data_IF_202027166844
#
_entry.id   IF_202027166844
#
_cell.length_a   1.000
_cell.length_b   1.000
_cell.length_c   1.000
_cell.angle_alpha   90.00
_cell.angle_beta   90.00
_cell.angle_gamma   90.00
#
_symmetry.space_group_name_H-M   'P 1'
#
loop_
_entity.id
_entity.type
_entity.pdbx_description
1 polymer ?
#
# COMPACT_ATOMS: atom_id res chain seq x y z
N UNK A 1 -2.75 -4.11 28.92
CA UNK A 1 -2.54 -5.28 26.84
C UNK A 1 -1.43 -5.47 26.82
N UNK A 2 -0.50 -6.55 26.53
CA UNK A 2 0.14 -6.79 25.95
C UNK A 2 0.63 -6.35 24.93
N UNK A 3 1.97 -5.44 24.45
CA UNK A 3 1.87 -4.31 23.46
C UNK A 3 2.40 -4.99 22.10
N UNK A 4 1.72 -4.73 20.88
CA UNK A 4 1.48 -5.76 20.06
C UNK A 4 3.09 -5.40 19.12
N UNK A 5 3.32 -4.12 19.62
CA UNK A 5 5.25 -3.59 19.06
C UNK A 5 5.80 -4.47 19.95
N UNK A 6 6.09 -4.68 20.71
CA UNK A 6 6.98 -5.55 21.27
C UNK A 6 7.51 -6.95 20.91
N UNK A 7 6.87 -7.30 19.34
CA UNK A 7 7.23 -8.91 18.80
C UNK A 7 7.29 -8.20 17.44
N UNK A 8 7.39 -7.07 17.29
CA UNK A 8 8.36 -6.53 15.96
C UNK A 8 9.71 -6.11 15.58
N UNK A 9 10.73 -5.91 14.88
CA UNK A 9 11.87 -5.46 14.18
C UNK A 9 11.84 -4.07 14.71
N UNK A 10 12.52 -3.12 14.79
CA UNK A 10 12.87 -1.84 15.29
C UNK A 10 12.07 -1.59 13.78
N UNK A 11 12.76 -2.07 12.96
CA UNK A 11 12.71 -1.17 11.48
C UNK A 11 11.16 -1.36 10.92
N UNK A 12 10.34 -2.23 11.09
CA UNK A 12 8.77 -2.78 10.81
C UNK A 12 8.17 -1.94 11.86
N UNK A 13 8.79 -1.73 13.23
CA UNK A 13 7.98 -0.87 14.01
C UNK A 13 7.80 0.68 13.66
N UNK A 14 9.38 1.28 12.96
CA UNK A 14 9.25 2.41 11.70
C UNK A 14 7.97 2.49 10.86
N UNK A 15 7.91 1.88 10.21
CA UNK A 15 7.49 1.54 9.11
C UNK A 15 5.74 1.74 9.64
N UNK A 16 5.34 0.93 10.49
CA UNK A 16 4.03 1.28 11.02
C UNK A 16 4.08 1.91 11.63
N UNK A 17 4.56 2.71 12.30
CA UNK A 17 4.56 4.03 13.12
C UNK A 17 4.67 5.34 11.67
N UNK A 18 5.10 5.06 10.52
CA UNK A 18 4.89 5.85 9.63
C UNK A 18 3.30 5.58 8.58
N UNK A 19 3.09 4.27 8.39
CA UNK A 19 1.52 4.33 7.96
C UNK A 19 0.39 4.82 8.81
N UNK A 20 0.54 4.69 10.05
CA UNK A 20 0.02 5.11 10.92
C UNK A 20 -0.08 6.63 10.68
N UNK A 21 0.75 7.09 11.15
CA UNK A 21 1.22 8.80 10.62
C UNK A 21 0.05 9.43 9.39
N UNK A 22 0.81 8.71 8.68
CA UNK A 22 0.25 9.37 6.94
C UNK A 22 -1.20 9.08 7.15
N UNK A 23 -1.87 8.22 7.81
CA UNK A 23 -3.45 7.98 8.17
C UNK A 23 -3.79 8.71 8.52
N UNK A 24 -3.50 9.11 9.81
CA UNK A 24 -3.88 9.88 10.98
C UNK A 24 -3.67 11.39 10.54
N UNK A 25 -2.96 11.96 9.73
CA UNK A 25 -2.70 13.22 9.13
C UNK A 25 -3.67 13.75 7.98
N UNK A 26 -3.51 12.37 7.31
CA UNK A 26 -5.13 12.32 6.13
C UNK A 26 -6.37 12.96 6.91
N UNK A 27 -6.30 11.60 7.79
CA UNK A 27 -7.85 12.24 8.65
C UNK A 27 -7.71 13.77 9.31
N UNK A 28 -6.79 14.21 10.14
CA UNK A 28 -7.21 15.59 10.57
C UNK A 28 -7.65 16.76 9.72
N UNK A 29 -6.13 15.99 8.30
CA UNK A 29 -6.32 17.32 7.17
C UNK A 29 -7.70 17.40 6.70
N UNK A 30 -8.41 16.54 6.54
CA UNK A 30 -9.68 15.68 6.18
C UNK A 30 -10.89 16.79 6.49
N UNK A 31 -11.07 16.40 8.02
CA UNK A 31 -11.65 16.97 9.02
C UNK A 31 -11.63 18.86 9.06
N UNK A 32 -10.50 18.98 9.07
CA UNK A 32 -10.55 20.62 8.82
C UNK A 32 -10.38 21.47 7.06
N UNK A 33 -10.15 20.06 6.41
CA UNK A 33 -10.81 20.68 4.86
C UNK A 33 -11.98 20.69 4.47
N UNK A 34 -13.13 19.82 5.21
CA UNK A 34 -14.17 19.97 4.96
C UNK A 34 -15.18 20.88 5.83
N UNK A 35 -14.31 21.51 6.56
CA UNK A 35 -14.88 23.19 7.19
C UNK A 35 -14.47 24.15 6.22
N UNK A 36 -13.80 24.55 5.46
CA UNK A 36 -13.45 25.16 4.65
C UNK A 36 -13.52 24.97 3.24
N UNK A 37 -13.32 24.08 2.82
CA UNK A 37 -13.45 23.98 0.79
C UNK A 37 -14.30 23.64 0.06
N UNK A 38 -14.55 24.82 -0.85
CA UNK A 38 -15.81 24.98 -1.52
C UNK A 38 -15.85 23.55 -2.44
N UNK A 39 -17.24 23.10 -2.52
CA UNK A 39 -17.61 22.39 -3.51
C UNK A 39 -17.13 22.18 -5.05
N UNK A 40 -16.12 21.37 -5.51
CA UNK A 40 -16.11 21.86 -7.03
C UNK A 40 -16.63 20.95 -7.93
N UNK A 41 -16.93 21.40 -9.55
CA UNK A 41 -17.75 20.25 -10.12
C UNK A 41 -17.34 19.02 -10.06
N UNK A 42 -16.67 18.14 -9.77
CA UNK A 42 -16.72 16.97 -9.27
C UNK A 42 -16.71 16.32 -8.10
N UNK A 43 -17.12 16.97 -6.98
CA UNK A 43 -17.03 16.04 -5.58
C UNK A 43 -18.07 16.66 -4.77
N UNK A 44 -19.12 16.08 -3.83
CA UNK A 44 -19.59 16.91 -2.96
C UNK A 44 -18.87 16.47 -1.22
N UNK A 45 -19.26 17.34 -0.67
CA UNK A 45 -18.54 17.15 0.43
C UNK A 45 -18.20 15.83 1.07
N UNK A 46 -19.05 14.73 1.63
CA UNK A 46 -18.62 13.69 1.40
C UNK A 46 -18.29 12.91 0.83
N UNK A 47 -18.03 12.84 -0.51
CA UNK A 47 -18.01 11.83 -1.68
C UNK A 47 -16.23 11.87 -2.05
N UNK A 48 -15.47 12.47 -1.77
CA UNK A 48 -14.22 12.51 -1.21
C UNK A 48 -13.50 11.62 -2.72
N UNK A 49 -13.89 11.69 -3.80
CA UNK A 49 -13.44 11.33 -5.10
C UNK A 49 -12.60 11.22 -5.33
N UNK A 50 -11.44 10.99 -5.64
CA UNK A 50 -10.67 11.31 -6.41
C UNK A 50 -9.23 12.84 -6.09
N UNK A 51 -9.60 13.13 -5.13
CA UNK A 51 -8.87 14.57 -4.88
C UNK A 51 -7.61 14.34 -4.32
N UNK A 52 -6.64 14.93 -5.02
CA UNK A 52 -5.29 14.25 -5.17
C UNK A 52 -4.46 14.17 -3.85
N UNK A 53 -4.72 14.23 -2.50
CA UNK A 53 -4.61 14.40 -1.14
C UNK A 53 -4.95 12.66 -1.04
N UNK A 54 -5.95 12.22 -1.08
CA UNK A 54 -6.87 10.69 -0.96
C UNK A 54 -6.12 10.12 -1.80
N UNK A 55 -5.46 10.33 -2.91
CA UNK A 55 -4.84 9.20 -3.73
C UNK A 55 -2.96 9.58 -3.22
N UNK A 56 -2.49 10.28 -3.05
CA UNK A 56 -1.43 10.23 -2.34
C UNK A 56 -1.49 9.59 -1.04
N UNK A 57 -2.04 9.75 -0.14
CA UNK A 57 -1.88 8.91 0.80
C UNK A 57 -1.66 7.93 1.04
N UNK A 58 -2.79 7.09 -0.42
CA UNK A 58 -3.05 5.97 -0.39
C UNK A 58 -1.40 5.07 -1.55
N UNK A 59 -0.89 6.22 -2.23
CA UNK A 59 0.54 5.81 -2.92
C UNK A 59 1.70 5.96 -1.45
N UNK A 60 1.48 6.68 -0.86
CA UNK A 60 2.69 7.08 0.32
C UNK A 60 2.61 5.96 1.30
N UNK A 61 1.50 5.23 1.82
CA UNK A 61 1.07 4.24 2.90
C UNK A 61 1.75 2.98 2.18
N UNK A 62 1.54 3.01 0.66
CA UNK A 62 1.89 1.76 0.13
C UNK A 62 3.03 1.61 -0.73
N UNK A 63 4.07 3.07 -0.26
CA UNK A 63 5.29 2.69 -0.79
C UNK A 63 5.92 2.45 0.33
N UNK A 64 5.66 2.48 1.83
CA UNK A 64 6.34 1.85 2.63
C UNK A 64 6.61 0.68 2.66
N UNK A 65 5.57 -0.15 2.38
CA UNK A 65 5.78 -2.04 2.47
C UNK A 65 6.78 -1.67 1.36
N UNK A 66 6.47 -1.11 0.43
CA UNK A 66 7.74 -1.02 -0.82
C UNK A 66 8.77 -0.92 -0.53
N UNK A 67 9.14 0.17 0.18
CA UNK A 67 10.45 0.42 0.29
C UNK A 67 11.47 -0.61 2.21
N UNK A 68 9.99 -1.09 3.05
CA UNK A 68 10.27 -2.09 3.82
C UNK A 68 10.94 -3.22 3.23
N UNK A 69 10.12 -3.62 2.29
CA UNK A 69 10.67 -5.21 1.70
C UNK A 69 12.14 -5.11 1.17
N UNK A 70 12.42 -3.91 0.27
CA UNK A 70 13.33 -3.73 -0.49
C UNK A 70 14.88 -3.59 0.57
N UNK A 71 14.71 -2.99 1.69
CA UNK A 71 15.69 -2.58 2.85
C UNK A 71 15.77 -3.88 3.44
N UNK A 72 14.61 -4.83 3.67
CA UNK A 72 15.06 -6.28 4.35
C UNK A 72 15.93 -7.26 3.40
N UNK A 73 15.37 -7.13 2.07
CA UNK A 73 16.30 -8.19 1.05
C UNK A 73 17.86 -7.41 0.82
N UNK A 74 18.01 -6.05 0.71
CA UNK A 74 19.67 -5.95 1.07
C UNK A 74 20.11 -5.79 1.88
N UNK A 75 19.38 -5.58 3.43
CA UNK A 75 20.23 -6.01 4.52
C UNK A 75 20.40 -7.33 4.71
N UNK A 76 19.85 -8.52 4.02
CA UNK A 76 20.29 -9.72 3.65
C UNK A 76 20.87 -10.03 2.56
N UNK A 77 21.68 -8.96 1.82
CA UNK A 77 22.77 -9.46 1.22
C UNK A 77 22.24 -9.81 -0.66
N UNK A 78 21.11 -9.48 -0.79
CA UNK A 78 20.46 -9.09 -2.20
C UNK A 78 20.67 -8.51 -3.20
N UNK A 79 21.26 -9.00 -4.25
CA UNK A 79 21.88 -8.14 -5.13
C UNK A 79 20.68 -7.05 -5.74
N UNK A 80 20.67 -5.52 -5.08
CA UNK A 80 20.10 -4.56 -6.15
C UNK A 80 19.45 -4.83 -7.89
N UNK A 81 20.14 -5.67 -8.39
CA UNK A 81 19.54 -5.84 -9.52
C UNK A 81 18.20 -7.09 -9.70
N UNK A 82 18.17 -7.98 -8.86
CA UNK A 82 17.51 -9.13 -8.55
C UNK A 82 15.81 -8.21 -7.96
N UNK A 83 16.11 -7.55 -7.23
CA UNK A 83 14.83 -7.12 -6.43
C UNK A 83 14.44 -5.50 -6.95
N UNK A 84 14.80 -5.12 -8.38
CA UNK A 84 14.46 -3.84 -9.23
C UNK A 84 13.39 -3.78 -8.92
N UNK A 85 12.51 -4.07 -9.23
CA UNK A 85 10.75 -4.22 -9.32
C UNK A 85 10.12 -5.21 -8.20
N UNK A 86 8.70 -4.47 -7.65
CA UNK A 86 8.34 -5.23 -7.44
C UNK A 86 7.47 -6.56 -7.74
N UNK A 87 7.81 -6.59 -9.01
CA UNK A 87 7.28 -8.54 -9.51
C UNK A 87 8.81 -9.21 -9.25
N UNK A 88 10.14 -8.75 -8.42
CA UNK A 88 11.21 -9.67 -8.46
C UNK A 88 11.25 -10.07 -7.05
N UNK A 89 10.50 -9.11 -6.11
CA UNK A 89 10.67 -9.15 -4.76
C UNK A 89 9.82 -10.67 -3.91
N UNK A 90 9.16 -11.02 -4.24
CA UNK A 90 8.85 -12.49 -3.61
C UNK A 90 9.88 -13.59 -3.95
N UNK A 91 10.02 -13.35 -5.19
CA UNK A 91 11.09 -14.28 -5.65
C UNK A 91 12.33 -14.20 -4.77
N UNK A 92 12.70 -12.98 -5.06
CA UNK A 92 14.21 -13.15 -4.11
C UNK A 92 13.87 -13.40 -2.69
N UNK A 93 12.51 -12.96 -1.89
CA UNK A 93 11.84 -13.09 -0.76
C UNK A 93 12.24 -14.65 -0.41
N UNK A 94 11.72 -15.35 -1.25
CA UNK A 94 11.83 -17.05 -0.90
C UNK A 94 13.18 -17.53 -0.67
N UNK A 95 14.07 -17.08 -2.06
CA UNK A 95 15.29 -17.56 -2.39
C UNK A 95 16.18 -17.05 -0.50
N UNK A 96 15.61 -15.80 -0.25
CA UNK A 96 16.53 -15.30 1.14
C UNK A 96 16.51 -15.76 2.20
N UNK A 97 14.83 -15.87 2.68
CA UNK A 97 13.99 -16.01 4.02
C UNK A 97 13.55 -17.27 3.85
N UNK A 98 13.51 -18.10 2.84
CA UNK A 98 12.66 -19.36 2.56
C UNK A 98 11.13 -19.53 3.07
N UNK A 99 10.85 -18.19 2.91
CA UNK A 99 9.59 -17.79 3.31
C UNK A 99 8.36 -17.68 1.86
N UNK A 100 7.51 -18.01 1.13
CA UNK A 100 6.82 -17.76 0.04
C UNK A 100 5.68 -16.62 0.61
N UNK A 101 5.85 -15.25 0.73
CA UNK A 101 5.18 -14.34 0.70
C UNK A 101 3.88 -14.25 0.05
N UNK A 102 3.96 -15.12 -1.20
CA UNK A 102 2.52 -15.07 -2.23
C UNK A 102 1.65 -16.19 -1.75
N UNK A 103 2.11 -16.96 -0.83
CA UNK A 103 1.39 -17.96 -0.09
C UNK A 103 -0.02 -17.41 0.64
N UNK A 104 -0.79 -17.32 0.78
CA UNK A 104 -1.68 -17.23 1.77
C UNK A 104 -1.76 -17.86 3.26
N UNK A 105 -1.03 -18.64 3.65
CA UNK A 105 -0.53 -19.70 4.67
C UNK A 105 0.41 -18.93 5.45
N UNK A 106 1.02 -17.58 4.30
CA UNK A 106 2.58 -17.04 5.10
C UNK A 106 2.40 -15.82 5.18
N UNK A 107 1.69 -15.01 4.09
CA UNK A 107 1.48 -13.55 4.24
C UNK A 107 0.03 -13.29 3.92
N UNK A 108 -1.26 -13.61 4.35
CA UNK A 108 -2.03 -13.58 3.67
C UNK A 108 -2.54 -12.53 3.41
N UNK A 109 -2.20 -11.16 4.15
CA UNK A 109 -2.28 -9.35 3.45
C UNK A 109 -1.77 -9.04 2.52
N UNK A 110 -0.77 -10.07 1.89
CA UNK A 110 0.15 -9.69 0.55
C UNK A 110 -0.60 -9.39 -0.54
N UNK A 111 -1.69 -10.07 -0.99
CA UNK A 111 -2.35 -10.29 -2.41
C UNK A 111 -3.30 -8.92 -2.25
N UNK A 112 -3.80 -8.51 -1.10
CA UNK A 112 -4.27 -7.27 -0.71
C UNK A 112 -3.71 -6.37 -1.14
N UNK A 113 -2.60 -6.40 -0.11
CA UNK A 113 -1.40 -5.19 -0.39
C UNK A 113 -1.01 -5.54 -1.49
N UNK A 114 -1.15 -6.02 -2.59
CA UNK A 114 -0.26 -6.47 -4.20
C UNK A 114 -1.69 -4.95 -5.09
N UNK A 115 -2.71 -5.29 -4.59
CA UNK A 115 -3.70 -4.27 -5.09
C UNK A 115 -3.62 -2.49 -4.59
N UNK A 116 -3.06 -2.36 -3.32
CA UNK A 116 -3.14 -0.91 -3.50
C UNK A 116 -1.05 -0.65 -3.94
N UNK A 117 -0.36 -1.63 -4.01
CA UNK A 117 1.07 -1.15 -5.15
C UNK A 117 0.26 -1.06 -6.39
N UNK A 118 -0.75 -1.49 -6.82
CA UNK A 118 -1.12 -1.03 -8.45
C UNK A 118 -1.28 -0.06 -8.56
N UNK A 119 -2.64 0.16 -7.64
CA UNK A 119 -3.16 2.01 -7.36
C UNK A 119 -1.67 2.82 -7.22
N UNK A 120 -1.24 2.56 -6.42
CA UNK A 120 0.19 3.68 -6.21
C UNK A 120 1.12 3.81 -7.41
N UNK A 121 0.99 2.66 -7.98
CA UNK A 121 1.76 2.88 -9.84
C UNK A 121 0.43 4.26 -10.44
N UNK A 122 -0.07 3.47 -10.58
CA UNK A 122 -1.21 4.45 -11.21
C UNK A 122 -1.33 5.61 -10.85
N UNK A 123 -1.36 6.07 -9.46
CA UNK A 123 -1.18 7.86 -8.97
C UNK A 123 -0.14 8.30 -8.84
N UNK A 124 0.99 7.68 -8.59
CA UNK A 124 2.10 7.89 -8.92
C UNK A 124 2.36 8.80 -10.70
N UNK A 125 2.44 7.70 -11.65
CA UNK A 125 2.63 7.96 -12.97
C UNK A 125 1.18 8.30 -13.73
N UNK A 126 0.53 8.45 -13.41
CA UNK A 126 -0.67 9.03 -14.78
C UNK A 126 -1.52 9.56 -13.79
N UNK A 127 -1.76 10.33 -12.11
CA UNK A 127 -2.98 10.60 -11.52
C UNK A 127 -3.92 9.90 -11.11
N UNK A 128 -3.79 8.31 -10.92
CA UNK A 128 -4.82 7.48 -10.64
C UNK A 128 -5.33 6.61 -11.80
N UNK A 129 -4.76 7.30 -13.70
CA UNK A 129 -4.89 6.35 -14.35
C UNK A 129 -3.96 5.30 -14.81
N UNK A 130 -4.68 4.09 -15.41
CA UNK A 130 -3.63 2.54 -15.35
C UNK A 130 -3.29 3.19 -16.17
N UNK A 131 -1.55 2.50 -16.45
CA UNK A 131 -0.61 3.08 -17.48
C UNK A 131 -1.27 1.83 -18.35
N UNK A 132 -0.52 1.81 -19.56
CA UNK A 132 -1.21 1.08 -20.69
C UNK A 132 -0.48 -0.07 -20.53
N UNK A 133 0.51 -0.50 -19.81
CA UNK A 133 0.85 -1.93 -18.97
C UNK A 133 0.42 -2.50 -17.84
N UNK A 134 -0.65 -1.22 -17.17
CA UNK A 134 -1.60 -2.11 -15.69
C UNK A 134 -3.07 -2.28 -17.03
N UNK A 135 -3.08 -1.87 -18.08
CA UNK A 135 -4.47 -1.95 -18.84
C UNK A 135 -4.46 -3.85 -19.31
N UNK A 136 -4.60 -4.88 -18.33
CA UNK A 136 -4.83 -6.32 -18.21
C UNK A 136 -5.22 -7.02 -17.08
N UNK A 137 -6.29 -8.27 -17.46
CA UNK A 137 -6.66 -8.75 -16.38
C UNK A 137 -6.30 -9.33 -15.12
N UNK A 138 -5.06 -9.50 -14.92
CA UNK A 138 -4.00 -9.63 -13.98
C UNK A 138 -4.28 -8.39 -12.78
N UNK A 139 -3.63 -7.38 -13.26
CA UNK A 139 -3.62 -6.08 -11.96
C UNK A 139 -5.33 -5.72 -12.03
N UNK A 140 -6.34 -5.93 -12.95
CA UNK A 140 -7.59 -5.71 -12.33
C UNK A 140 -7.76 -6.67 -11.59
N UNK A 141 -7.50 -8.03 -11.32
CA UNK A 141 -8.18 -8.68 -10.13
C UNK A 141 -7.43 -8.46 -8.87
N UNK A 142 -6.26 -7.88 -8.92
CA UNK A 142 -5.64 -7.38 -7.80
C UNK A 142 -5.97 -6.34 -7.33
N UNK A 143 -6.32 -5.22 -8.18
CA UNK A 143 -7.26 -3.70 -7.77
C UNK A 143 -8.58 -4.19 -7.34
N UNK A 144 -9.46 -5.28 -7.97
CA UNK A 144 -10.42 -6.24 -7.13
C UNK A 144 -10.21 -6.75 -5.89
N UNK A 145 -9.45 -7.67 -5.60
CA UNK A 145 -8.99 -8.00 -4.23
C UNK A 145 -8.49 -7.01 -3.13
N UNK A 146 -8.31 -5.85 -3.21
CA UNK A 146 -8.29 -4.76 -2.71
C UNK A 146 -9.65 -3.91 -2.96
N UNK A 147 -10.43 -4.26 -3.34
CA UNK A 147 -11.52 -3.67 -3.37
C UNK A 147 -11.44 -2.19 -3.71
N UNK A 148 -10.58 -1.96 -5.03
CA UNK A 148 -10.53 -0.47 -5.41
C UNK A 148 -10.94 -0.41 -6.32
N UNK A 149 -12.11 0.42 -6.61
CA UNK A 149 -12.98 0.54 -7.55
C UNK A 149 -12.49 1.40 -8.90
N UNK A 150 -12.94 1.34 -10.07
CA UNK A 150 -12.40 1.22 -11.40
C UNK A 150 -13.58 2.24 -12.35
N UNK A 151 -13.26 3.88 -12.48
CA UNK A 151 -14.34 3.80 -13.52
C UNK A 151 -13.42 3.89 -14.75
N UNK A 152 -13.84 3.21 -16.20
CA UNK A 152 -13.38 2.73 -16.98
C UNK A 152 -11.77 2.24 -16.49
N UNK A 153 -10.37 3.45 -17.34
CA UNK A 153 -9.09 3.46 -16.80
C UNK A 153 -8.90 3.90 -15.44
N UNK A 154 -9.59 4.89 -14.62
CA UNK A 154 -9.30 5.59 -13.90
C UNK A 154 -9.63 4.79 -12.45
N UNK A 155 -8.74 4.27 -11.79
CA UNK A 155 -8.72 3.95 -9.97
C UNK A 155 -9.67 5.28 -9.15
N UNK A 156 -10.94 4.78 -8.50
CA UNK A 156 -11.47 5.54 -7.58
C UNK A 156 -11.32 5.11 -5.82
N UNK A 157 -10.34 6.11 -5.32
CA UNK A 157 -9.91 6.23 -3.92
C UNK A 157 -10.90 7.55 -3.27
N UNK A 158 -11.24 6.60 -2.03
CA UNK A 158 -11.95 7.77 -0.97
C UNK A 158 -11.26 7.66 0.43
N UNK A 159 -11.45 8.47 1.51
CA UNK A 159 -11.25 7.89 2.84
C UNK A 159 -11.55 6.17 3.21
N UNK A 160 -12.46 5.37 3.30
CA UNK A 160 -12.39 4.08 3.45
C UNK A 160 -10.77 3.69 2.74
N UNK A 161 -10.39 3.85 1.43
CA UNK A 161 -9.89 3.44 0.54
C UNK A 161 -8.51 3.31 1.31
N UNK A 162 -7.68 4.74 2.43
CA UNK A 162 -7.20 5.30 3.27
C UNK A 162 -6.92 4.54 4.06
N UNK A 163 -7.89 4.23 4.51
CA UNK A 163 -8.21 2.92 5.93
C UNK A 163 -8.35 1.87 5.78
N UNK A 164 -8.27 1.30 4.81
CA UNK A 164 -8.15 -0.11 4.31
C UNK A 164 -6.82 -0.23 3.79
N UNK A 165 -6.08 0.56 3.26
CA UNK A 165 -4.58 0.72 2.79
C UNK A 165 -3.63 0.49 4.09
N UNK A 166 -4.10 1.53 4.90
CA UNK A 166 -3.24 1.42 6.40
C UNK A 166 -3.27 0.08 6.95
N UNK A 167 -4.87 -0.49 7.04
CA UNK A 167 -4.80 -1.77 8.05
C UNK A 167 -4.04 -2.75 7.19
N UNK A 168 -4.39 -3.33 6.10
CA UNK A 168 -3.90 -3.92 4.97
C UNK A 168 -1.97 -4.11 4.93
N UNK A 169 -1.80 -2.68 4.94
CA UNK A 169 -0.17 -2.43 5.02
C UNK A 169 0.47 -2.84 6.43
N UNK A 170 -0.31 -2.25 7.35
CA UNK A 170 0.28 -2.24 8.83
C UNK A 170 0.44 -4.22 8.49
N UNK A 171 -0.83 -4.58 8.60
CA UNK A 171 -0.67 -6.44 8.96
C UNK A 171 0.20 -6.74 7.92
N UNK A 172 0.65 -6.34 6.57
CA UNK A 172 2.06 -7.07 5.45
C UNK A 172 2.83 -7.00 6.33
N UNK A 173 3.36 -5.84 6.70
CA UNK A 173 4.62 -5.27 6.97
C UNK A 173 5.08 -6.24 8.47
N UNK A 174 3.66 -6.73 9.04
CA UNK A 174 4.13 -7.45 10.37
C UNK A 174 4.35 -9.07 10.01
N UNK A 175 3.38 -9.38 8.70
CA UNK A 175 3.96 -11.05 8.47
C UNK A 175 4.53 -10.70 7.72
N UNK A 176 5.42 -9.76 7.24
CA UNK A 176 6.98 -9.79 6.07
C UNK A 176 7.83 -10.43 7.27
N UNK A 177 7.85 -8.95 8.26
CA UNK A 177 8.73 -9.44 9.60
C UNK A 177 8.79 -10.69 10.15
N UNK A 178 7.97 -11.39 10.55
CA UNK A 178 7.67 -12.25 10.93
C UNK A 178 8.53 -13.34 10.20
N UNK A 179 8.40 -13.46 8.94
CA UNK A 179 9.35 -14.07 8.24
C UNK A 179 10.43 -13.98 8.01
N UNK A 180 11.19 -12.83 8.40
CA UNK A 180 12.54 -12.49 8.25
C UNK A 180 13.24 -13.33 9.54
N UNK A 181 12.75 -13.61 10.66
CA UNK A 181 13.35 -14.13 11.90
C UNK A 181 14.00 -15.93 12.35
#
# INVERSE_FOLDING_TARGET
MPDPLRELSEFAEEAVGDIHIIARDYLATRAESVKTTAVGRFGGRNSGYGDRATQLAVANIAGIVEHYAEQMLLAAGCNPMKIKTWGDKPRAWKVTFNADIEDMGTCPSFTLMRGFYEARNAIMHRRGELTDSQRNQRIFARLMAARIERVGYRIVVNGNTVRSCAEVCVQCVQELDATTR
#
